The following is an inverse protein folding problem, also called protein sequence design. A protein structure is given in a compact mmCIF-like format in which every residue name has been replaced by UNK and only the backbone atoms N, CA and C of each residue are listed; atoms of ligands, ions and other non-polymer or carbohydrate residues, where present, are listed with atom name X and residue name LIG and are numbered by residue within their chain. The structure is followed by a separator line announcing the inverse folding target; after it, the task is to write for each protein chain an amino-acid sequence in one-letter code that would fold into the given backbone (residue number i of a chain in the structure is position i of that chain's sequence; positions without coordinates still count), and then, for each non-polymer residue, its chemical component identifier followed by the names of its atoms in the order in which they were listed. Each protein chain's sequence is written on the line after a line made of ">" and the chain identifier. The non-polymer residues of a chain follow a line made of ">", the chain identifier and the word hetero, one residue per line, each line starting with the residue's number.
data_IF_927066323153
#
_entry.id   IF_927066323153
#
_cell.length_a   1.000
_cell.length_b   1.000
_cell.length_c   1.000
_cell.angle_alpha   90.00
_cell.angle_beta   90.00
_cell.angle_gamma   90.00
#
_symmetry.space_group_name_H-M   'P 1'
#
loop_
_entity.id
_entity.type
_entity.pdbx_description
1 polymer ?
#
# COMPACT_ATOMS: atom_id res chain seq x y z
N UNK A 1 14.39 4.03 18.52
CA UNK A 1 13.54 5.05 18.27
C UNK A 1 12.46 4.71 17.48
N UNK A 2 11.25 4.45 16.82
CA UNK A 2 10.64 3.89 16.12
C UNK A 2 10.59 5.38 15.22
N UNK A 3 10.74 4.99 13.42
CA UNK A 3 10.50 5.96 13.25
C UNK A 3 9.87 7.22 12.87
N UNK A 4 8.39 7.44 12.99
CA UNK A 4 7.66 8.44 13.62
C UNK A 4 8.27 9.59 14.44
N UNK A 5 8.66 9.27 15.46
CA UNK A 5 9.20 9.74 16.70
C UNK A 5 10.37 10.15 16.25
N UNK A 6 11.20 9.77 15.44
CA UNK A 6 12.37 10.69 14.77
C UNK A 6 12.42 11.81 13.54
N UNK A 7 11.00 11.70 13.11
CA UNK A 7 11.08 12.54 12.02
C UNK A 7 9.98 13.71 12.89
N UNK A 8 9.25 13.70 13.63
CA UNK A 8 8.98 14.41 14.17
C UNK A 8 9.67 15.26 15.34
N UNK A 9 10.62 14.74 15.60
CA UNK A 9 11.74 15.69 16.47
C UNK A 9 12.89 16.43 15.23
N UNK A 10 13.05 15.85 14.22
CA UNK A 10 13.77 16.26 13.05
C UNK A 10 13.20 17.61 12.50
N UNK A 11 11.57 17.78 12.34
CA UNK A 11 10.63 18.88 12.36
C UNK A 11 10.67 19.65 13.12
N UNK A 12 10.72 18.92 14.63
CA UNK A 12 9.96 20.23 15.63
C UNK A 12 11.27 20.48 15.93
N UNK A 13 12.55 20.26 15.10
CA UNK A 13 14.32 21.13 15.77
C UNK A 13 14.42 21.62 14.69
N UNK A 14 13.74 21.83 13.44
CA UNK A 14 14.24 22.33 12.17
C UNK A 14 13.47 24.17 11.93
N UNK A 15 12.92 24.34 10.85
CA UNK A 15 12.36 26.06 11.09
C UNK A 15 11.01 26.28 11.25
N UNK A 16 10.52 24.97 11.82
CA UNK A 16 8.52 25.13 12.20
C UNK A 16 8.59 25.12 13.17
N UNK A 17 9.35 24.76 14.10
CA UNK A 17 9.64 24.83 15.62
C UNK A 17 8.65 23.53 16.26
N UNK A 18 8.28 24.19 17.36
CA UNK A 18 6.93 23.45 17.98
C UNK A 18 5.50 22.84 16.83
N UNK A 19 5.65 23.61 16.14
CA UNK A 19 4.50 23.37 14.80
C UNK A 19 4.67 22.05 14.10
N UNK A 20 6.24 21.53 13.96
CA UNK A 20 6.67 20.53 13.07
C UNK A 20 5.92 19.08 13.18
N UNK A 21 5.39 19.07 14.59
CA UNK A 21 4.62 18.10 14.74
C UNK A 21 3.53 17.92 14.86
N UNK A 22 2.79 18.75 14.50
CA UNK A 22 1.57 19.20 14.15
C UNK A 22 1.67 18.66 12.42
N UNK A 23 2.64 19.11 11.68
CA UNK A 23 2.45 18.76 10.39
C UNK A 23 3.18 17.45 9.76
N UNK A 24 3.95 17.37 10.27
CA UNK A 24 4.15 15.40 10.28
C UNK A 24 2.88 15.08 10.83
N UNK A 25 2.31 14.99 12.16
CA UNK A 25 0.98 13.90 12.54
C UNK A 25 0.19 14.40 10.83
N UNK A 26 0.05 15.56 10.77
CA UNK A 26 -1.75 15.32 9.44
C UNK A 26 -0.84 15.09 8.51
N UNK A 27 0.31 14.90 8.11
CA UNK A 27 0.87 14.97 6.40
C UNK A 27 0.71 13.15 7.02
N UNK A 28 0.98 12.51 7.69
CA UNK A 28 0.98 10.90 8.38
C UNK A 28 -0.51 10.34 8.51
N UNK A 29 -1.37 11.13 8.55
CA UNK A 29 -2.55 10.69 8.87
C UNK A 29 -3.27 10.97 7.13
N UNK A 30 -3.05 11.99 7.13
CA UNK A 30 -3.65 12.20 5.17
C UNK A 30 -3.02 10.82 4.51
N UNK A 31 -1.89 10.45 4.53
CA UNK A 31 -0.55 9.19 3.67
C UNK A 31 -1.33 8.44 3.90
N UNK A 32 -1.69 8.16 5.34
CA UNK A 32 -2.62 6.79 5.96
C UNK A 32 -3.63 6.40 5.12
N UNK A 33 -4.76 7.21 5.10
CA UNK A 33 -5.70 7.24 4.67
C UNK A 33 -5.79 7.51 3.21
N UNK A 34 -4.98 8.02 2.47
CA UNK A 34 -4.89 7.65 0.93
C UNK A 34 -4.48 6.38 0.71
N UNK A 35 -3.19 5.78 1.25
CA UNK A 35 -2.64 4.11 0.89
C UNK A 35 -4.00 3.29 1.57
N UNK A 36 -4.50 3.21 2.76
CA UNK A 36 -5.85 2.34 2.89
C UNK A 36 -6.82 2.50 1.92
N UNK A 37 -7.20 3.45 1.56
CA UNK A 37 -8.07 3.85 -0.10
C UNK A 37 -7.53 2.69 -1.32
N UNK A 38 -6.13 3.32 -2.12
CA UNK A 38 -5.36 2.67 -2.47
C UNK A 38 -5.50 0.79 -2.31
N UNK A 39 -5.29 0.34 -1.49
CA UNK A 39 -5.02 -1.23 -0.94
C UNK A 39 -6.38 -1.65 -0.95
N UNK A 40 -7.28 -0.59 -0.31
CA UNK A 40 -8.84 -1.34 -0.38
C UNK A 40 -9.34 -1.32 -2.27
N UNK A 41 -9.24 -0.69 -3.02
CA UNK A 41 -9.43 -0.79 -4.52
C UNK A 41 -8.52 -2.08 -5.19
N UNK A 42 -7.28 -2.23 -5.20
CA UNK A 42 -6.48 -2.92 -5.41
C UNK A 42 -7.37 -4.12 -4.95
N UNK A 43 -7.57 -4.61 -3.50
CA UNK A 43 -8.27 -5.60 -3.04
C UNK A 43 -9.58 -6.21 -3.99
N UNK A 44 -10.55 -4.79 -3.97
CA UNK A 44 -11.53 -4.99 -4.84
C UNK A 44 -11.33 -5.67 -6.32
N UNK A 45 -10.49 -5.16 -6.79
CA UNK A 45 -9.77 -5.46 -8.11
C UNK A 45 -9.53 -7.39 -8.14
N UNK A 46 -8.77 -7.38 -7.65
CA UNK A 46 -8.04 -8.81 -7.10
C UNK A 46 -9.51 -9.79 -6.70
N UNK A 47 -10.42 -9.54 -5.87
CA UNK A 47 -11.29 -10.30 -5.62
C UNK A 47 -12.09 -10.53 -6.68
N UNK A 48 -12.94 -9.37 -7.24
CA UNK A 48 -13.49 -9.27 -8.64
C UNK A 48 -12.64 -10.67 -9.26
N UNK A 49 -11.77 -10.68 -9.81
CA UNK A 49 -11.05 -11.34 -10.78
C UNK A 49 -11.32 -12.93 -9.93
N UNK A 50 -10.75 -12.97 -8.61
CA UNK A 50 -10.57 -14.61 -8.16
C UNK A 50 -12.31 -15.19 -8.00
N UNK A 51 -13.25 -14.40 -7.66
CA UNK A 51 -14.39 -14.82 -7.06
C UNK A 51 -15.77 -13.95 -7.62
N UNK A 52 -15.32 -12.94 -8.77
CA UNK A 52 -16.57 -12.27 -9.37
C UNK A 52 -17.09 -10.75 -8.77
N UNK A 53 -17.73 -10.08 -9.53
CA UNK A 53 -18.30 -9.23 -8.94
C UNK A 53 -19.16 -8.65 -7.38
N UNK A 54 -19.58 -10.07 -7.39
CA UNK A 54 -20.41 -10.04 -5.93
C UNK A 54 -19.55 -10.24 -4.86
N UNK A 55 -18.89 -10.64 -4.58
CA UNK A 55 -17.69 -10.53 -3.39
C UNK A 55 -16.70 -9.83 -2.97
N UNK A 56 -16.79 -8.30 -3.81
CA UNK A 56 -16.30 -7.51 -3.57
C UNK A 56 -17.02 -7.04 -2.37
N UNK A 57 -18.42 -6.80 -2.28
CA UNK A 57 -19.13 -6.68 -0.54
C UNK A 57 -18.56 -6.60 0.62
N UNK A 58 -18.40 -8.08 0.60
CA UNK A 58 -17.74 -8.84 1.63
C UNK A 58 -16.69 -8.91 1.87
N UNK A 59 -15.31 -8.61 0.85
CA UNK A 59 -14.28 -8.25 1.24
C UNK A 59 -13.81 -6.86 1.68
N UNK A 60 -14.99 -6.32 1.44
CA UNK A 60 -14.62 -4.43 2.32
C UNK A 60 -14.98 -4.68 3.85
N UNK A 61 -15.90 -4.93 3.76
CA UNK A 61 -16.64 -5.53 5.11
C UNK A 61 -15.38 -6.58 6.03
N UNK A 62 -14.68 -7.34 6.13
CA UNK A 62 -13.94 -8.03 6.18
C UNK A 62 -12.30 -6.74 6.30
N UNK A 63 -11.98 -6.46 5.30
CA UNK A 63 -11.21 -5.25 5.43
C UNK A 63 -11.06 -4.38 6.45
N UNK A 64 -12.32 -3.08 6.83
CA UNK A 64 -12.72 -3.01 7.18
C UNK A 64 -12.67 -3.16 8.73
N UNK A 65 -13.29 -4.20 9.21
CA UNK A 65 -12.82 -4.55 10.32
C UNK A 65 -11.10 -5.43 10.57
N UNK A 66 -10.65 -5.79 9.54
CA UNK A 66 -9.31 -6.22 10.12
C UNK A 66 -8.76 -4.56 10.15
N UNK A 67 -8.94 -3.46 10.20
CA UNK A 67 -8.48 -2.12 10.69
C UNK A 67 -8.75 -2.32 12.25
N UNK A 68 -9.78 -2.41 13.25
CA UNK A 68 -9.99 -2.80 14.32
C UNK A 68 -9.09 -4.10 14.68
N UNK A 69 -8.78 -4.62 14.01
CA UNK A 69 -7.61 -5.99 14.78
C UNK A 69 -6.61 -5.37 14.53
N UNK A 70 -6.18 -4.74 13.65
CA UNK A 70 -4.62 -4.39 13.30
C UNK A 70 -4.39 -2.91 14.65
N UNK A 71 -5.47 -2.51 15.19
CA UNK A 71 -4.92 -1.31 16.19
C UNK A 71 -4.68 -2.33 17.60
N UNK A 72 -5.61 -3.39 17.38
CA UNK A 72 -4.83 -4.31 18.82
C UNK A 72 -4.06 -5.39 18.63
N UNK A 73 -3.81 -5.62 17.44
CA UNK A 73 -2.50 -6.47 17.07
C UNK A 73 -0.99 -6.25 17.13
N UNK A 74 0.31 -6.98 17.73
CA UNK A 74 1.57 -6.35 17.60
C UNK A 74 1.77 -6.08 16.38
N UNK A 75 2.25 -4.51 16.47
CA UNK A 75 2.95 -4.25 15.04
C UNK A 75 4.46 -4.82 14.69
N UNK A 76 4.96 -5.96 15.46
CA UNK A 76 5.72 -6.59 14.77
C UNK A 76 5.10 -7.69 14.03
N UNK A 77 3.94 -8.49 14.76
CA UNK A 77 3.31 -9.16 13.66
C UNK A 77 3.03 -8.68 12.24
N UNK A 78 2.24 -7.69 12.19
CA UNK A 78 1.48 -6.82 11.46
C UNK A 78 2.64 -6.90 10.17
N UNK A 79 3.97 -6.16 10.33
CA UNK A 79 5.19 -6.30 9.54
C UNK A 79 5.33 -7.10 9.11
N UNK A 80 5.66 -8.23 9.61
CA UNK A 80 6.40 -10.05 9.38
C UNK A 80 5.01 -10.55 8.51
N UNK A 81 4.10 -10.24 8.86
CA UNK A 81 2.37 -10.97 8.06
C UNK A 81 2.57 -10.06 6.33
N UNK A 82 2.66 -8.49 6.11
CA UNK A 82 3.05 -7.81 5.51
C UNK A 82 3.77 -7.73 4.96
N UNK A 83 5.14 -7.83 5.10
CA UNK A 83 6.14 -8.53 4.08
C UNK A 83 6.55 -9.61 3.50
N UNK A 84 6.23 -10.63 4.39
CA UNK A 84 5.51 -11.85 3.19
C UNK A 84 4.92 -11.85 2.05
N UNK A 85 3.48 -11.41 2.50
CA UNK A 85 2.49 -11.39 1.44
C UNK A 85 3.17 -10.67 0.42
N UNK A 86 4.15 -9.10 0.52
CA UNK A 86 4.40 -8.53 -0.31
C UNK A 86 5.06 -9.61 -1.66
N UNK A 87 5.96 -9.78 -1.13
CA UNK A 87 6.90 -10.90 -1.53
C UNK A 87 6.45 -11.64 -2.47
N UNK A 88 5.65 -12.67 -2.15
CA UNK A 88 4.68 -13.56 -2.91
C UNK A 88 3.82 -13.10 -3.86
N UNK A 89 3.38 -11.67 -3.44
CA UNK A 89 2.40 -11.09 -4.63
C UNK A 89 3.92 -10.72 -5.64
N UNK A 90 4.91 -9.93 -5.44
CA UNK A 90 5.67 -9.40 -5.98
C UNK A 90 6.77 -10.66 -6.85
N UNK A 91 6.71 -11.56 -6.65
CA UNK A 91 7.59 -12.78 -7.26
C UNK A 91 7.17 -13.05 -8.35
N UNK A 92 6.15 -13.49 -8.22
CA UNK A 92 4.93 -14.11 -9.70
C UNK A 92 4.54 -12.98 -10.66
N UNK A 93 4.47 -11.65 -9.78
CA UNK A 93 4.24 -10.55 -10.98
C UNK A 93 5.56 -10.31 -12.10
N UNK A 94 6.85 -10.20 -11.01
CA UNK A 94 7.99 -9.85 -11.78
C UNK A 94 8.58 -11.26 -12.87
N UNK A 95 8.17 -12.18 -12.55
CA UNK A 95 8.24 -13.34 -13.47
C UNK A 95 7.51 -13.45 -14.66
N UNK A 96 6.08 -12.64 -15.04
CA UNK A 96 5.34 -12.60 -15.83
C UNK A 96 5.89 -11.32 -16.30
N UNK A 97 6.22 -10.23 -16.11
CA UNK A 97 6.64 -9.20 -16.62
C UNK A 97 8.42 -9.77 -17.25
N UNK A 98 9.09 -10.21 -16.92
CA UNK A 98 10.22 -10.68 -17.67
C UNK A 98 9.89 -11.69 -19.20
N UNK A 99 8.69 -12.60 -18.80
CA UNK A 99 8.24 -13.07 -19.65
C UNK A 99 7.72 -12.38 -21.06
N UNK A 100 6.55 -11.28 -20.45
CA UNK A 100 6.32 -10.03 -21.67
C UNK A 100 7.15 -9.52 -22.09
N UNK A 101 8.16 -9.68 -21.43
CA UNK A 101 9.37 -8.42 -22.29
C UNK A 101 9.36 -7.97 -23.28
N UNK A 102 9.41 -9.34 -24.34
CA UNK A 102 9.07 -9.28 -25.82
C UNK A 102 8.02 -8.70 -26.33
N UNK A 103 7.03 -9.04 -25.85
CA UNK A 103 5.54 -8.32 -26.51
C UNK A 103 5.55 -6.89 -25.82
N UNK A 104 5.81 -6.22 -24.86
CA UNK A 104 6.17 -4.92 -24.04
C UNK A 104 6.90 -4.50 -25.27
N UNK A 105 7.69 -4.41 -25.80
CA UNK A 105 8.97 -3.82 -26.61
C UNK A 105 8.14 -3.68 -28.38
N UNK A 106 7.56 -5.17 -28.57
CA UNK A 106 7.02 -5.05 -29.87
C UNK A 106 5.66 -3.47 -29.49
N UNK A 107 4.64 -3.39 -28.95
CA UNK A 107 3.81 -2.97 -28.60
C UNK A 107 4.23 -1.60 -28.48
N UNK A 108 5.19 -1.19 -27.63
CA UNK A 108 6.00 0.24 -28.11
C UNK A 108 6.56 0.51 -28.55
N UNK A 109 6.93 -0.17 -29.81
CA UNK A 109 7.47 0.12 -31.78
C UNK A 109 6.36 0.87 -32.41
N UNK A 110 5.11 0.28 -31.76
CA UNK A 110 3.73 0.76 -32.97
C UNK A 110 3.83 1.35 -32.51
N UNK A 111 3.84 1.60 -30.97
CA UNK A 111 3.11 3.21 -30.26
C UNK A 111 3.95 4.66 -30.94
N UNK A 112 4.92 4.16 -31.30
CA UNK A 112 5.99 5.23 -31.43
C UNK A 112 6.42 5.83 -32.69
N UNK A 113 5.55 4.74 -33.68
CA UNK A 113 5.57 4.82 -35.13
C UNK A 113 3.88 5.74 -35.83
N UNK A 114 3.76 6.22 -34.77
CA UNK A 114 2.74 6.95 -34.93
C UNK A 114 2.48 8.03 -34.50
#
# INVERSE_FOLDING_TARGET
>A
MHSVPLTTQAFTRGFFGDYGQYIVSLGLMLFAFSTAIAWSYYGDRAMTYLFGPRSVLPYRIAYFLGFFYAALADTTIIWNLSLITIVLMTVPNLVGILLMRREMKATLRLLGKN
#
